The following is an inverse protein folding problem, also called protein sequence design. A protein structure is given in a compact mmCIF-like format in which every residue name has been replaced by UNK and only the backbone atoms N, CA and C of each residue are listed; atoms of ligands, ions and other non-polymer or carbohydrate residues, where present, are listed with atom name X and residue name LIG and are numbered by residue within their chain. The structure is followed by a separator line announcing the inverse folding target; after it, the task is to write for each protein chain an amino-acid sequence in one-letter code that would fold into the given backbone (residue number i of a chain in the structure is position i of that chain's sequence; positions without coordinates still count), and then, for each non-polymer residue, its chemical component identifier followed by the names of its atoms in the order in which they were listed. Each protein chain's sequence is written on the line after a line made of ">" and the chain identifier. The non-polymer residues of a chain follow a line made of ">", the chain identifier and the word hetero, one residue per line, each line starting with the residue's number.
data_IF_975272707821
#
_entry.id   IF_975272707821
#
_cell.length_a   1.000
_cell.length_b   1.000
_cell.length_c   1.000
_cell.angle_alpha   90.00
_cell.angle_beta   90.00
_cell.angle_gamma   90.00
#
_symmetry.space_group_name_H-M   'P 1'
#
loop_
_entity.id
_entity.type
_entity.pdbx_description
1 polymer ?
#
# COMPACT_ATOMS: atom_id res chain seq x y z
N UNK A 1 -36.05 -45.25 7.96
CA UNK A 1 -35.70 -45.15 6.94
C UNK A 1 -35.38 -43.97 6.83
N UNK A 2 -34.25 -44.08 6.78
CA UNK A 2 -32.90 -43.90 5.88
C UNK A 2 -33.26 -43.35 4.60
N UNK A 3 -32.55 -42.02 4.15
CA UNK A 3 -32.24 -41.57 2.91
C UNK A 3 -30.41 -40.69 3.74
N UNK A 4 -29.37 -41.42 3.43
CA UNK A 4 -28.17 -40.75 3.76
C UNK A 4 -28.00 -40.14 2.62
N UNK A 5 -27.48 -38.63 2.08
CA UNK A 5 -26.47 -38.47 1.34
C UNK A 5 -25.30 -37.46 2.04
N UNK A 6 -24.11 -38.43 1.59
CA UNK A 6 -22.77 -37.77 2.11
C UNK A 6 -22.31 -36.38 1.20
N UNK A 7 -22.14 -35.46 2.20
CA UNK A 7 -20.67 -34.24 1.34
C UNK A 7 -19.67 -34.49 2.52
N UNK A 8 -19.02 -35.67 2.39
CA UNK A 8 -17.70 -35.69 2.93
C UNK A 8 -16.74 -35.22 1.86
N UNK A 9 -15.75 -34.00 1.66
CA UNK A 9 -14.66 -33.50 0.56
C UNK A 9 -14.47 -32.47 1.13
N UNK A 10 -12.97 -32.80 1.25
CA UNK A 10 -11.83 -31.52 1.61
C UNK A 10 -12.31 -30.71 2.59
N UNK A 11 -11.92 -30.60 3.48
CA UNK A 11 -11.88 -29.74 4.56
C UNK A 11 -10.19 -28.95 4.17
N UNK A 12 -9.58 -28.56 3.21
CA UNK A 12 -8.49 -27.74 2.86
C UNK A 12 -8.77 -27.28 3.86
N UNK A 13 -7.06 -26.86 4.74
CA UNK A 13 -7.17 -25.24 5.44
C UNK A 13 -7.21 -24.39 4.27
N UNK A 14 -8.63 -23.45 4.23
CA UNK A 14 -8.27 -22.15 3.03
C UNK A 14 -7.52 -21.37 3.91
N UNK A 15 -6.00 -20.84 3.76
CA UNK A 15 -5.05 -19.69 4.10
C UNK A 15 -5.77 -18.60 3.47
N UNK A 16 -6.64 -17.81 4.20
CA UNK A 16 -6.51 -16.61 3.94
C UNK A 16 -5.95 -15.66 3.50
N UNK A 17 -4.90 -15.69 2.95
CA UNK A 17 -3.47 -14.05 2.28
C UNK A 17 -4.11 -12.87 2.03
N UNK A 18 -4.32 -12.21 2.43
CA UNK A 18 -5.09 -10.58 2.69
C UNK A 18 -3.81 -9.99 2.83
N UNK A 19 -3.54 -8.68 2.32
CA UNK A 19 -1.96 -7.91 1.74
C UNK A 19 -2.89 -6.90 2.18
N UNK A 20 -2.15 -5.59 2.93
CA UNK A 20 -2.47 -4.44 3.28
C UNK A 20 -2.16 -3.47 2.86
N UNK A 21 -2.37 -2.14 1.77
CA UNK A 21 -1.53 -1.63 1.33
C UNK A 21 -2.31 -0.12 1.66
N UNK A 22 -1.05 0.42 2.66
CA UNK A 22 -1.68 1.58 3.03
C UNK A 22 -0.82 2.72 2.16
N UNK A 23 -1.77 3.63 1.56
CA UNK A 23 -0.96 4.65 0.98
C UNK A 23 -1.41 6.09 1.79
N UNK A 24 -0.07 6.47 1.91
CA UNK A 24 -0.31 7.97 2.09
C UNK A 24 0.27 9.32 1.61
N UNK A 25 -0.25 10.08 1.36
CA UNK A 25 0.53 11.44 0.93
C UNK A 25 2.05 11.28 0.97
N UNK A 26 3.05 11.38 -0.14
CA UNK A 26 4.38 10.92 -0.36
C UNK A 26 5.32 11.79 0.13
N UNK A 27 4.37 13.37 0.49
CA UNK A 27 5.28 14.62 1.30
C UNK A 27 5.19 14.50 2.83
N UNK A 28 4.27 14.14 3.35
CA UNK A 28 3.78 13.35 4.77
C UNK A 28 4.18 12.73 4.96
N UNK A 29 4.94 11.45 4.38
CA UNK A 29 5.45 10.52 4.82
C UNK A 29 6.61 10.33 4.46
N UNK A 30 7.17 11.44 3.84
CA UNK A 30 8.47 11.76 3.98
C UNK A 30 8.90 12.53 5.20
N UNK A 31 8.34 13.80 5.76
CA UNK A 31 8.04 14.38 6.50
C UNK A 31 8.44 13.00 7.90
N UNK A 32 7.69 11.63 8.32
CA UNK A 32 7.85 11.18 9.10
C UNK A 32 8.74 10.38 9.10
N UNK A 33 9.43 9.82 7.76
CA UNK A 33 10.66 9.05 7.34
C UNK A 33 11.55 10.25 8.13
N UNK A 34 11.70 11.59 7.78
CA UNK A 34 12.63 12.61 8.16
C UNK A 34 12.76 12.70 9.44
N UNK A 35 11.70 12.87 10.16
CA UNK A 35 11.16 12.80 12.09
C UNK A 35 11.82 11.85 12.80
N UNK A 36 11.82 10.41 12.28
CA UNK A 36 12.07 9.31 12.39
C UNK A 36 13.96 9.21 12.08
N UNK A 37 14.47 9.74 11.44
CA UNK A 37 15.93 9.94 11.30
C UNK A 37 16.58 10.90 12.94
N UNK A 38 15.72 11.65 13.21
CA UNK A 38 16.13 12.63 13.79
C UNK A 38 15.94 11.89 14.97
N UNK A 39 14.84 10.95 15.68
CA UNK A 39 14.43 10.73 16.74
C UNK A 39 15.20 9.39 16.80
N UNK A 40 15.51 8.25 16.16
CA UNK A 40 15.49 7.04 15.57
C UNK A 40 17.20 6.87 15.45
N UNK A 41 17.58 7.97 14.56
CA UNK A 41 18.69 7.77 13.63
C UNK A 41 18.61 6.55 12.47
N UNK A 42 17.66 6.11 11.94
CA UNK A 42 17.44 5.55 10.87
C UNK A 42 17.70 6.20 9.66
N UNK A 43 18.10 6.00 8.78
CA UNK A 43 18.69 7.11 7.62
C UNK A 43 17.90 6.04 6.32
N UNK A 44 17.16 6.60 5.92
CA UNK A 44 16.45 6.50 4.16
C UNK A 44 17.01 7.68 3.29
N UNK A 45 17.90 7.35 2.46
CA UNK A 45 18.03 8.15 1.15
C UNK A 45 16.92 8.38 0.02
N UNK A 46 16.40 10.10 0.01
CA UNK A 46 15.57 10.04 -0.66
C UNK A 46 15.18 9.54 -2.06
N UNK A 47 16.30 8.80 -3.08
CA UNK A 47 16.40 8.46 -4.05
C UNK A 47 15.48 6.86 -3.62
N UNK A 48 15.96 6.32 -2.19
CA UNK A 48 15.34 4.76 -2.24
C UNK A 48 13.83 5.19 -1.95
N UNK A 49 13.72 6.29 -0.96
CA UNK A 49 12.72 6.60 -0.38
C UNK A 49 11.34 6.83 -1.83
N UNK A 50 11.78 7.61 -2.73
CA UNK A 50 11.14 7.67 -3.87
C UNK A 50 11.05 6.38 -4.74
N UNK A 51 12.48 5.65 -5.32
CA UNK A 51 11.89 4.46 -5.71
C UNK A 51 10.95 3.49 -5.04
N UNK A 52 10.89 3.15 -3.49
CA UNK A 52 9.98 2.03 -3.36
C UNK A 52 8.74 2.71 -3.07
N UNK A 53 8.42 3.85 -3.27
CA UNK A 53 6.80 4.71 -3.56
C UNK A 53 6.18 4.07 -4.45
N UNK A 54 7.29 4.26 -5.83
CA UNK A 54 6.72 3.77 -7.21
C UNK A 54 6.77 1.93 -7.42
N UNK A 55 7.68 1.68 -6.56
CA UNK A 55 8.21 0.25 -6.70
C UNK A 55 7.15 -0.35 -6.07
N UNK A 56 6.31 -0.44 -4.80
CA UNK A 56 5.89 -0.86 -3.98
C UNK A 56 4.14 -0.68 -4.83
N UNK A 57 3.45 -0.07 -5.88
CA UNK A 57 2.73 -0.63 -6.31
C UNK A 57 2.24 -1.26 -7.76
N UNK A 58 4.26 -1.45 -8.19
CA UNK A 58 3.89 -2.25 -9.23
C UNK A 58 4.31 -3.62 -8.54
N UNK A 59 4.91 -4.10 -7.41
CA UNK A 59 4.82 -5.28 -6.43
C UNK A 59 3.66 -5.56 -6.13
N UNK A 60 2.42 -4.82 -5.44
CA UNK A 60 1.38 -5.23 -5.40
C UNK A 60 1.00 -5.65 -6.64
N UNK A 61 0.76 -4.91 -7.52
CA UNK A 61 0.45 -5.45 -9.04
C UNK A 61 0.86 -6.99 -9.45
N UNK A 62 2.10 -6.89 -9.44
CA UNK A 62 2.80 -7.97 -9.71
C UNK A 62 1.84 -9.63 -8.92
N UNK A 63 1.84 -8.94 -7.78
CA UNK A 63 1.66 -10.42 -6.60
C UNK A 63 0.02 -10.69 -6.66
N UNK A 64 -0.93 -9.55 -7.33
CA UNK A 64 -2.09 -9.79 -7.59
C UNK A 64 -2.26 -10.55 -8.69
N UNK A 65 -1.41 -10.08 -10.05
CA UNK A 65 -1.10 -11.24 -11.09
C UNK A 65 -0.98 -12.41 -11.09
N UNK A 66 0.03 -12.99 -10.01
CA UNK A 66 0.81 -13.84 -9.72
C UNK A 66 -0.10 -14.75 -8.90
N UNK A 67 -0.98 -14.31 -7.76
CA UNK A 67 -1.68 -14.99 -6.94
C UNK A 67 -3.06 -14.82 -6.88
N UNK A 68 -3.79 -15.22 -7.75
CA UNK A 68 -5.52 -15.05 -7.59
C UNK A 68 -6.27 -15.01 -6.42
N UNK A 69 -5.66 -15.94 -5.48
CA UNK A 69 -6.04 -16.07 -4.54
C UNK A 69 -5.56 -14.87 -3.29
N UNK A 70 -4.71 -14.30 -3.22
CA UNK A 70 -4.29 -12.86 -2.50
C UNK A 70 -5.79 -11.83 -2.66
N UNK A 71 -6.07 -11.52 -1.59
CA UNK A 71 -6.83 -10.31 -1.34
C UNK A 71 -6.47 -8.99 -0.91
N UNK A 72 -6.70 -7.84 -1.77
CA UNK A 72 -6.11 -6.92 -1.49
C UNK A 72 -7.07 -5.92 -0.85
N UNK A 73 -6.33 -5.07 0.21
CA UNK A 73 -6.95 -4.13 1.19
C UNK A 73 -6.40 -2.91 1.46
N UNK A 74 -7.08 -1.95 0.30
CA UNK A 74 -6.33 -0.48 0.52
C UNK A 74 -6.54 0.40 1.42
N UNK A 75 -5.63 0.88 2.60
CA UNK A 75 -5.98 1.81 3.21
C UNK A 75 -5.72 3.27 2.87
N UNK A 76 -6.29 4.24 2.55
CA UNK A 76 -5.70 5.83 2.30
C UNK A 76 -6.03 6.54 4.14
N UNK A 77 -4.83 6.83 4.34
CA UNK A 77 -4.52 7.78 5.71
C UNK A 77 -3.80 8.90 4.91
N UNK A 78 -4.77 9.82 5.44
CA UNK A 78 -4.41 11.77 5.57
C UNK A 78 -4.49 12.10 7.18
N UNK A 79 -3.69 12.80 6.94
CA UNK A 79 -3.66 13.27 8.53
C UNK A 79 -4.65 13.99 9.10
N UNK A 80 -5.36 14.02 8.03
CA UNK A 80 -6.24 15.67 8.45
C UNK A 80 -7.72 14.82 9.59
N UNK A 81 -7.16 13.10 9.56
CA UNK A 81 -8.37 12.49 10.74
C UNK A 81 -9.81 12.64 10.72
N UNK A 82 -10.44 12.95 9.69
CA UNK A 82 -11.78 12.55 9.41
C UNK A 82 -12.09 11.56 8.71
N UNK A 83 -11.12 11.46 7.38
CA UNK A 83 -11.67 10.57 6.52
C UNK A 83 -11.12 9.28 5.94
N UNK A 84 -10.38 8.10 7.44
CA UNK A 84 -9.33 7.23 6.72
C UNK A 84 -10.82 6.38 5.61
N UNK A 85 -9.91 6.47 4.34
CA UNK A 85 -10.79 5.44 3.47
C UNK A 85 -10.15 3.97 3.04
N UNK A 86 -11.14 2.74 3.19
CA UNK A 86 -10.93 1.73 3.43
C UNK A 86 -11.63 1.00 2.03
N UNK A 87 -10.80 0.59 1.03
CA UNK A 87 -11.41 -0.30 0.25
C UNK A 87 -11.09 -1.65 0.21
N UNK A 88 -11.45 -2.73 0.04
CA UNK A 88 -11.59 -4.08 0.42
C UNK A 88 -12.20 -4.63 -0.70
N UNK A 89 -10.92 -6.08 -1.37
CA UNK A 89 -11.44 -6.77 -2.51
C UNK A 89 -11.00 -5.68 -3.68
N UNK A 90 -9.93 -5.31 -3.49
CA UNK A 90 -9.57 -4.14 -4.78
C UNK A 90 -8.98 -5.00 -5.28
N UNK A 91 -9.42 -4.70 -7.12
CA UNK A 91 -8.38 -5.22 -7.96
C UNK A 91 -7.83 -4.37 -8.78
N UNK A 92 -6.59 -5.26 -9.57
CA UNK A 92 -5.27 -4.44 -9.98
C UNK A 92 -5.48 -2.99 -11.03
N UNK A 93 -7.19 -2.85 -11.37
CA UNK A 93 -7.51 -1.97 -11.97
C UNK A 93 -8.47 -0.91 -11.52
N UNK A 94 -8.50 -1.03 -10.02
CA UNK A 94 -9.34 -0.43 -8.91
C UNK A 94 -7.78 0.62 -8.32
N UNK A 95 -6.61 0.07 -8.31
CA UNK A 95 -5.43 0.38 -7.53
C UNK A 95 -5.31 1.73 -8.33
N UNK A 96 -5.44 1.63 -9.57
CA UNK A 96 -5.09 2.95 -10.02
C UNK A 96 -5.28 4.16 -10.22
N UNK A 97 -7.18 3.77 -9.80
CA UNK A 97 -7.92 4.86 -9.49
C UNK A 97 -8.34 5.60 -7.98
N UNK A 98 -7.70 4.59 -7.35
CA UNK A 98 -7.50 4.53 -5.72
C UNK A 98 -6.45 5.34 -5.27
N UNK A 99 -6.00 4.94 -5.85
CA UNK A 99 -4.03 5.26 -5.20
C UNK A 99 -3.35 6.25 -6.57
N UNK A 100 -3.86 7.61 -6.99
CA UNK A 100 -3.84 8.54 -8.10
C UNK A 100 -1.92 8.50 -7.60
N UNK A 101 -1.23 8.23 -8.75
CA UNK A 101 -0.10 8.69 -8.70
C UNK A 101 0.35 9.95 -9.29
N UNK A 102 -0.37 11.41 -8.90
CA UNK A 102 -0.33 12.22 -9.73
C UNK A 102 1.07 12.90 -9.53
N UNK A 103 2.44 12.22 -9.62
CA UNK A 103 3.56 12.71 -9.72
C UNK A 103 4.47 11.91 -9.95
N UNK A 104 5.14 12.28 -11.47
CA UNK A 104 6.22 11.78 -12.01
C UNK A 104 7.59 11.95 -11.18
N UNK A 105 8.34 10.81 -10.91
CA UNK A 105 10.02 10.86 -10.15
C UNK A 105 10.24 11.88 -10.13
N UNK A 106 10.50 13.26 -10.62
CA UNK A 106 11.08 14.19 -10.50
C UNK A 106 10.65 15.23 -9.85
N UNK A 107 8.92 14.89 -10.19
CA UNK A 107 7.90 15.94 -9.80
C UNK A 107 8.03 15.84 -7.95
N UNK A 108 8.29 14.51 -7.86
CA UNK A 108 7.85 14.06 -6.29
C UNK A 108 9.54 14.27 -5.73
N UNK A 109 10.74 14.11 -6.76
CA UNK A 109 11.69 14.74 -6.22
C UNK A 109 11.84 16.22 -5.57
N UNK A 110 11.46 17.05 -6.68
CA UNK A 110 11.21 18.64 -6.62
C UNK A 110 10.42 18.81 -5.21
N UNK A 111 9.18 18.59 -5.02
CA UNK A 111 8.63 18.71 -3.87
C UNK A 111 8.94 18.10 -2.98
N UNK A 112 9.95 17.16 -2.49
CA UNK A 112 10.39 16.48 -1.07
C UNK A 112 11.35 17.42 -0.64
N UNK A 113 12.25 17.95 -2.12
CA UNK A 113 13.34 18.91 -1.93
C UNK A 113 12.87 20.34 -1.46
N UNK A 114 11.97 20.95 -2.10
CA UNK A 114 11.19 21.97 -1.34
C UNK A 114 10.96 22.57 -0.56
N UNK A 115 10.51 21.38 0.08
CA UNK A 115 9.83 20.95 1.58
C UNK A 115 10.59 21.14 2.83
N UNK A 116 11.99 20.59 2.10
CA UNK A 116 13.00 20.81 3.44
C UNK A 116 14.34 22.38 3.26
N UNK A 117 13.15 23.27 2.65
CA UNK A 117 14.20 24.46 2.48
C UNK A 117 13.69 25.29 3.80
N UNK A 118 12.46 25.00 4.52
CA UNK A 118 12.29 26.23 5.66
C UNK A 118 12.96 25.64 7.40
N UNK A 119 13.94 25.06 7.42
CA UNK A 119 14.98 24.95 8.59
C UNK A 119 16.17 25.96 8.61
#
# INVERSE_FOLDING_TARGET
>A
MSCRNARSGQDGIFQLIQIYYIYQDPGLAWGFTQARREKEGRIVPLNIFINSYYESIKNVKAVLDTYPEVELAVIIKNIDSTDQQVFTKVNKNDIDNIVKLDYTKEDLRKLLITRKGDT
#
